data_IF_676600496399
#
_entry.id   IF_676600496399
#
_cell.length_a   1.000
_cell.length_b   1.000
_cell.length_c   1.000
_cell.angle_alpha   90.00
_cell.angle_beta   90.00
_cell.angle_gamma   90.00
#
_symmetry.space_group_name_H-M   'P 1'
#
loop_
_entity.id
_entity.type
_entity.pdbx_description
1 polymer ?
#
# COMPACT_ATOMS: atom_id res chain seq x y z
N UNK A 1 -6.22 -7.15 -0.33
CA UNK A 1 -7.15 -7.93 0.78
C UNK A 1 -5.95 -8.58 2.03
N UNK A 2 -5.45 -9.17 1.90
CA UNK A 2 -4.36 -9.11 3.05
C UNK A 2 -4.58 -8.48 3.66
N UNK A 3 -4.17 -7.08 3.78
CA UNK A 3 -3.86 -6.03 4.49
C UNK A 3 -5.06 -5.89 5.06
N UNK A 4 -6.36 -6.05 4.39
CA UNK A 4 -7.56 -5.43 5.33
C UNK A 4 -8.17 -6.93 6.16
N UNK A 5 -7.88 -8.24 5.55
CA UNK A 5 -7.77 -9.38 6.64
C UNK A 5 -6.75 -9.28 8.02
N UNK A 6 -5.86 -8.58 8.09
CA UNK A 6 -4.89 -9.03 8.96
C UNK A 6 -4.99 -7.36 9.77
N UNK A 7 -5.78 -6.47 9.60
CA UNK A 7 -5.80 -5.43 10.25
C UNK A 7 -7.25 -5.11 10.41
N UNK A 8 -7.52 -4.63 11.73
CA UNK A 8 -9.56 -3.95 11.70
C UNK A 8 -9.04 -2.55 11.50
N UNK A 9 -10.44 -2.18 10.40
CA UNK A 9 -10.38 -0.89 10.11
C UNK A 9 -9.46 -0.32 9.73
N UNK A 10 -8.49 -1.35 8.46
CA UNK A 10 -7.29 -0.86 7.82
C UNK A 10 -7.84 0.40 6.79
N UNK A 11 -8.45 0.30 6.68
CA UNK A 11 -8.90 1.87 5.40
C UNK A 11 -8.76 3.07 6.60
N UNK A 12 -8.70 3.11 7.94
CA UNK A 12 -8.23 4.10 8.77
C UNK A 12 -7.07 4.47 8.71
N UNK A 13 -6.24 3.19 8.53
CA UNK A 13 -4.47 3.10 9.14
C UNK A 13 -3.92 3.58 7.45
N UNK A 14 -4.16 2.58 6.75
CA UNK A 14 -4.19 3.46 4.91
C UNK A 14 -3.99 4.88 4.66
N UNK A 15 -5.24 5.30 5.05
CA UNK A 15 -5.65 6.80 4.73
C UNK A 15 -4.21 7.54 5.76
N UNK A 16 -3.80 6.92 6.59
CA UNK A 16 -3.41 8.48 7.80
C UNK A 16 -1.78 7.83 6.89
N UNK A 17 -1.47 6.90 6.36
CA UNK A 17 -0.39 6.55 6.02
C UNK A 17 -0.36 6.88 4.40
N UNK A 18 -1.08 7.39 3.52
CA UNK A 18 -1.32 7.32 1.69
C UNK A 18 0.09 8.49 1.60
N UNK A 19 1.02 9.00 2.69
CA UNK A 19 1.90 9.85 1.76
C UNK A 19 3.30 8.95 1.80
N UNK A 20 3.05 7.30 2.76
CA UNK A 20 4.40 6.96 2.89
C UNK A 20 4.02 5.50 2.49
N UNK A 21 3.23 5.02 1.45
CA UNK A 21 2.70 3.78 0.87
C UNK A 21 2.19 4.17 -0.77
N UNK A 22 2.30 3.29 -1.41
CA UNK A 22 2.19 3.32 -2.87
C UNK A 22 1.82 1.84 -3.35
N UNK A 23 0.87 2.28 -4.33
CA UNK A 23 -0.32 1.10 -4.79
C UNK A 23 0.29 0.49 -6.30
N UNK A 24 0.99 -0.23 -6.49
CA UNK A 24 1.18 -0.60 -8.28
C UNK A 24 -0.21 -1.46 -8.55
N UNK A 25 -0.77 -1.80 -9.18
CA UNK A 25 -1.59 -2.73 -10.25
C UNK A 25 -0.74 -3.13 -11.09
N UNK A 26 -0.53 -4.69 -10.73
CA UNK A 26 0.28 -5.95 -11.72
C UNK A 26 -0.58 -5.84 -12.95
N UNK A 27 0.36 -5.23 -14.27
CA UNK A 27 -0.85 -5.49 -15.47
C UNK A 27 -1.18 -6.97 -15.97
N UNK A 28 -0.36 -8.02 -15.32
CA UNK A 28 -0.42 -9.34 -15.78
C UNK A 28 -2.05 -10.04 -14.97
N UNK A 29 -2.21 -9.69 -13.86
CA UNK A 29 -3.95 -10.16 -13.02
C UNK A 29 -4.44 -8.95 -11.70
N UNK A 30 -3.68 -7.61 -12.62
CA UNK A 30 -4.88 -6.70 -11.76
C UNK A 30 -4.22 -6.53 -10.72
N UNK A 31 -3.48 -7.38 -9.67
CA UNK A 31 -3.52 -7.77 -8.27
C UNK A 31 -3.22 -5.93 -8.23
N UNK A 32 -3.60 -5.28 -6.83
CA UNK A 32 -3.38 -4.02 -6.37
C UNK A 32 -2.22 -4.91 -5.12
N UNK A 33 -1.24 -3.96 -5.42
CA UNK A 33 -0.01 -4.49 -4.46
C UNK A 33 0.84 -3.53 -3.38
N UNK A 34 0.54 -3.59 -2.52
CA UNK A 34 0.76 -2.18 -1.20
C UNK A 34 2.38 -2.18 -1.51
N UNK A 35 3.32 -1.13 -1.25
CA UNK A 35 4.53 -0.70 -1.36
C UNK A 35 5.21 0.24 -0.23
N UNK A 36 5.86 0.21 0.42
CA UNK A 36 6.41 1.65 1.27
C UNK A 36 7.10 2.26 0.56
N UNK A 37 6.44 3.59 0.50
CA UNK A 37 7.60 4.48 -0.25
C UNK A 37 8.68 4.97 0.69
N UNK A 38 10.24 4.55 0.06
CA UNK A 38 11.04 4.96 0.93
C UNK A 38 11.69 6.53 0.07
N UNK A 39 11.25 7.42 0.92
CA UNK A 39 11.58 8.74 0.81
C UNK A 39 13.22 8.96 1.28
N UNK A 40 14.01 8.41 1.15
CA UNK A 40 14.85 8.30 1.80
C UNK A 40 16.12 7.97 0.38
N UNK A 41 15.54 7.22 -0.67
CA UNK A 41 16.26 7.00 -1.58
C UNK A 41 16.61 7.96 -2.69
N UNK A 42 17.59 8.23 -2.54
CA UNK A 42 18.69 9.53 -3.54
C UNK A 42 19.34 8.95 -4.19
N UNK A 43 19.20 9.17 -5.32
CA UNK A 43 20.29 8.75 -6.96
C UNK A 43 21.59 9.16 -6.81
#
# INVERSE_FOLDING_TARGET
>A
EDVQESLPHCERALKSLAQEILYITRPSDKKKILFYNDKTATL
#
